data_IF_426018773343
#
_entry.id   IF_426018773343
#
_cell.length_a   1.000
_cell.length_b   1.000
_cell.length_c   1.000
_cell.angle_alpha   90.00
_cell.angle_beta   90.00
_cell.angle_gamma   90.00
#
_symmetry.space_group_name_H-M   'P 1'
#
loop_
_entity.id
_entity.type
_entity.pdbx_description
1 polymer ?
#
# COMPACT_ATOMS: atom_id res chain seq x y z
N UNK A 1 32.08 -40.65 -70.59
CA UNK A 1 32.15 -39.26 -69.36
C UNK A 1 33.14 -38.72 -69.64
N UNK A 2 33.77 -37.47 -69.82
CA UNK A 2 34.47 -36.58 -69.65
C UNK A 2 34.42 -35.78 -67.71
N UNK A 3 35.75 -35.40 -67.45
CA UNK A 3 35.81 -35.02 -66.37
C UNK A 3 35.25 -33.79 -65.98
N UNK A 4 35.00 -33.16 -67.05
CA UNK A 4 34.40 -31.76 -67.58
C UNK A 4 32.95 -31.65 -67.08
N UNK A 5 32.18 -32.81 -67.94
CA UNK A 5 31.35 -33.13 -67.07
C UNK A 5 30.48 -33.49 -66.80
N UNK A 6 31.03 -33.84 -65.52
CA UNK A 6 31.05 -34.30 -64.05
C UNK A 6 31.16 -32.82 -63.26
N UNK A 7 32.07 -31.92 -63.61
CA UNK A 7 32.39 -30.79 -62.83
C UNK A 7 31.17 -29.88 -63.00
N UNK A 8 31.02 -30.05 -64.60
CA UNK A 8 29.63 -29.48 -64.80
C UNK A 8 28.20 -29.50 -64.54
N UNK A 9 28.39 -31.00 -64.32
CA UNK A 9 26.75 -31.25 -63.35
C UNK A 9 26.56 -31.28 -61.87
N UNK A 10 28.12 -31.04 -61.20
CA UNK A 10 27.82 -30.92 -59.84
C UNK A 10 27.91 -29.60 -59.33
N UNK A 11 28.58 -28.42 -60.44
CA UNK A 11 28.62 -27.03 -59.88
C UNK A 11 27.08 -26.70 -60.28
N UNK A 12 26.41 -27.48 -61.73
CA UNK A 12 24.83 -27.09 -61.41
C UNK A 12 23.98 -27.48 -60.75
N UNK A 13 24.45 -28.62 -59.91
CA UNK A 13 23.44 -29.27 -58.44
C UNK A 13 23.62 -27.99 -57.35
N UNK A 14 24.64 -27.79 -57.40
CA UNK A 14 25.33 -26.69 -56.33
C UNK A 14 24.53 -25.65 -56.42
N UNK A 15 24.57 -25.23 -57.38
CA UNK A 15 23.40 -23.76 -57.76
C UNK A 15 22.32 -23.60 -57.37
N UNK A 16 21.45 -25.07 -57.99
CA UNK A 16 20.55 -25.60 -57.49
C UNK A 16 19.44 -25.43 -56.40
N UNK A 17 20.99 -26.15 -55.53
CA UNK A 17 20.64 -26.00 -53.96
C UNK A 17 21.24 -24.63 -53.25
N UNK A 18 22.02 -23.98 -54.05
CA UNK A 18 22.21 -22.48 -53.51
C UNK A 18 21.27 -21.41 -53.50
N UNK A 19 20.22 -21.48 -54.95
CA UNK A 19 19.28 -20.89 -55.18
C UNK A 19 18.29 -21.14 -54.58
N UNK A 20 17.62 -22.50 -53.59
CA UNK A 20 16.75 -22.80 -52.57
C UNK A 20 16.86 -22.20 -51.53
N UNK A 21 18.18 -21.89 -51.05
CA UNK A 21 18.50 -21.43 -49.76
C UNK A 21 18.77 -19.96 -49.96
N UNK A 22 19.18 -19.56 -50.78
CA UNK A 22 19.63 -17.68 -51.26
C UNK A 22 18.42 -17.50 -51.39
N UNK A 23 17.69 -17.82 -52.31
CA UNK A 23 15.71 -17.03 -52.56
C UNK A 23 14.95 -18.03 -52.20
N UNK A 24 14.72 -18.32 -50.67
CA UNK A 24 13.55 -18.94 -50.20
C UNK A 24 12.47 -18.31 -50.46
N UNK A 25 11.48 -18.87 -50.63
CA UNK A 25 9.82 -18.08 -51.09
C UNK A 25 9.61 -17.41 -49.88
N UNK A 26 10.20 -15.64 -49.76
CA UNK A 26 9.99 -14.39 -48.65
C UNK A 26 8.82 -14.75 -48.50
N UNK A 27 8.13 -14.58 -49.55
CA UNK A 27 6.42 -14.34 -49.50
C UNK A 27 5.80 -15.37 -48.57
N UNK A 28 6.32 -16.05 -48.15
CA UNK A 28 5.58 -17.27 -47.16
C UNK A 28 6.19 -17.05 -45.75
N UNK A 29 7.48 -16.63 -45.81
CA UNK A 29 7.92 -16.32 -44.26
C UNK A 29 7.44 -15.25 -43.68
N UNK A 30 6.91 -14.13 -44.60
CA UNK A 30 6.51 -12.85 -44.07
C UNK A 30 5.28 -13.25 -43.86
N UNK A 31 4.54 -13.92 -44.59
CA UNK A 31 2.89 -14.36 -43.97
C UNK A 31 3.11 -15.21 -43.26
N UNK A 32 4.03 -15.84 -42.41
CA UNK A 32 4.03 -16.51 -41.23
C UNK A 32 4.91 -15.85 -39.98
N UNK A 33 5.18 -14.47 -40.14
CA UNK A 33 5.90 -13.43 -39.54
C UNK A 33 5.01 -13.04 -38.30
N UNK A 34 3.62 -12.55 -38.58
CA UNK A 34 3.08 -12.14 -37.55
C UNK A 34 2.27 -12.94 -36.57
N UNK A 35 2.37 -14.27 -36.84
CA UNK A 35 2.06 -15.72 -35.93
C UNK A 35 3.07 -15.59 -35.38
N UNK A 36 4.54 -15.65 -35.99
CA UNK A 36 5.50 -15.76 -35.24
C UNK A 36 5.91 -14.78 -33.77
N UNK A 37 5.69 -13.55 -34.24
CA UNK A 37 5.95 -12.31 -33.46
C UNK A 37 4.55 -12.68 -32.16
N UNK A 38 3.78 -12.43 -32.34
CA UNK A 38 2.49 -13.20 -31.52
C UNK A 38 2.09 -14.56 -30.30
N UNK A 39 2.78 -15.13 -31.28
CA UNK A 39 3.45 -16.15 -30.15
C UNK A 39 5.04 -16.00 -29.71
N UNK A 40 5.94 -15.29 -29.85
CA UNK A 40 7.14 -15.69 -29.79
C UNK A 40 7.42 -14.22 -28.64
N UNK A 41 6.44 -13.27 -28.75
CA UNK A 41 6.66 -12.29 -28.33
C UNK A 41 5.64 -11.35 -27.69
N UNK A 42 4.58 -11.27 -28.33
CA UNK A 42 3.17 -10.73 -27.75
C UNK A 42 2.76 -11.44 -26.58
N UNK A 43 2.58 -13.19 -26.54
CA UNK A 43 1.68 -13.61 -26.16
C UNK A 43 2.64 -13.64 -24.60
N UNK A 44 4.41 -14.37 -24.62
CA UNK A 44 4.89 -13.89 -23.90
C UNK A 44 4.79 -12.86 -22.82
N UNK A 45 5.14 -11.52 -23.83
CA UNK A 45 5.26 -10.19 -23.09
C UNK A 45 3.71 -9.80 -22.17
N UNK A 46 2.36 -10.41 -22.81
CA UNK A 46 0.90 -10.79 -22.06
C UNK A 46 0.73 -10.84 -20.56
N UNK A 47 1.75 -12.32 -21.42
CA UNK A 47 1.49 -13.48 -19.75
C UNK A 47 2.38 -13.11 -18.42
N UNK A 48 3.93 -12.57 -18.68
CA UNK A 48 4.29 -12.17 -18.07
C UNK A 48 4.00 -10.94 -17.35
N UNK A 49 3.23 -9.62 -17.83
CA UNK A 49 2.35 -8.66 -17.18
C UNK A 49 1.25 -8.70 -16.69
N UNK A 50 0.64 -9.70 -16.80
CA UNK A 50 -0.40 -10.50 -16.24
C UNK A 50 0.13 -11.06 -14.86
N UNK A 51 1.19 -11.62 -14.65
CA UNK A 51 1.50 -12.85 -13.76
C UNK A 51 2.28 -11.38 -12.58
N UNK A 52 2.81 -10.56 -13.63
CA UNK A 52 3.44 -9.10 -12.36
C UNK A 52 2.65 -8.57 -11.74
N UNK A 53 1.31 -8.78 -12.76
CA UNK A 53 -0.26 -7.54 -11.86
C UNK A 53 -0.81 -8.23 -10.94
N UNK A 54 -0.96 -9.53 -10.82
CA UNK A 54 -0.98 -10.42 -9.54
C UNK A 54 -0.57 -10.65 -9.05
N UNK A 55 0.50 -10.97 -9.26
CA UNK A 55 1.83 -10.87 -8.22
C UNK A 55 2.00 -9.40 -7.31
N UNK A 56 1.85 -8.54 -7.94
CA UNK A 56 1.47 -7.60 -7.43
C UNK A 56 0.33 -6.93 -6.84
N UNK A 57 -0.88 -7.67 -7.00
CA UNK A 57 -2.31 -7.74 -5.89
C UNK A 57 -2.03 -8.57 -5.23
N UNK A 58 -1.56 -9.52 -5.46
CA UNK A 58 -1.28 -10.19 -3.94
C UNK A 58 0.23 -10.05 -2.96
N UNK A 59 0.75 -9.62 -3.04
CA UNK A 59 1.64 -9.27 -2.52
C UNK A 59 1.90 -7.83 -1.86
N UNK A 60 0.66 -7.17 -2.60
CA UNK A 60 0.36 -5.62 -1.89
C UNK A 60 -0.37 -5.50 -0.64
N UNK A 61 0.39 -4.75 0.58
CA UNK A 61 0.33 -5.32 2.01
C UNK A 61 -1.33 -4.29 1.91
N UNK A 62 -2.04 -5.47 2.46
CA UNK A 62 -3.63 -5.02 2.39
C UNK A 62 -3.40 -3.87 3.63
N UNK A 63 -3.57 -2.64 3.13
CA UNK A 63 -3.65 -1.25 4.34
C UNK A 63 -4.69 -1.84 5.61
N UNK A 64 -4.20 -1.67 6.50
CA UNK A 64 -4.74 -2.38 7.79
C UNK A 64 -5.59 -1.94 7.79
N UNK A 65 -6.80 -2.48 8.43
CA UNK A 65 -8.33 -1.92 8.37
C UNK A 65 -8.09 -1.05 9.51
N UNK A 66 -8.80 0.46 9.52
CA UNK A 66 -8.53 1.65 10.49
C UNK A 66 -9.62 1.03 11.71
N UNK A 67 -9.41 0.16 12.46
CA UNK A 67 -11.02 0.51 13.66
C UNK A 67 -10.86 1.48 14.08
N UNK A 68 -12.19 2.09 13.91
CA UNK A 68 -12.90 3.00 14.47
C UNK A 68 -12.60 2.70 16.29
N UNK A 69 -11.74 2.95 17.27
CA UNK A 69 -12.13 3.85 18.42
C UNK A 69 -12.72 4.32 19.04
N UNK A 70 -13.80 4.22 18.63
CA UNK A 70 -15.32 4.67 19.61
C UNK A 70 -14.59 4.66 21.27
N UNK A 71 -14.14 5.13 21.92
CA UNK A 71 -14.06 5.12 23.14
C UNK A 71 -13.02 5.82 24.34
N UNK A 72 -13.08 5.88 25.31
CA UNK A 72 -11.81 6.01 26.22
C UNK A 72 -10.69 5.24 26.42
N UNK A 73 -9.67 5.26 25.81
CA UNK A 73 -8.39 4.43 25.62
C UNK A 73 -7.16 4.57 26.58
N UNK A 74 -6.12 3.75 27.40
CA UNK A 74 -5.30 4.00 28.60
C UNK A 74 -4.01 4.81 27.51
N UNK A 75 -3.87 5.70 28.09
CA UNK A 75 -2.97 7.28 27.62
C UNK A 75 -1.61 5.81 27.78
N UNK A 76 -0.98 5.62 26.53
CA UNK A 76 0.38 5.74 26.51
C UNK A 76 1.50 5.76 27.61
N UNK A 77 2.20 4.63 27.85
CA UNK A 77 3.13 4.85 29.05
C UNK A 77 4.71 5.00 28.59
N UNK A 78 4.94 6.19 28.92
CA UNK A 78 6.32 6.68 28.49
C UNK A 78 7.85 6.16 28.73
N UNK A 79 9.11 6.40 28.74
CA UNK A 79 9.72 5.75 28.58
C UNK A 79 10.65 6.26 30.10
N UNK A 80 9.48 7.18 31.06
CA UNK A 80 10.11 7.06 32.21
C UNK A 80 9.21 7.00 33.16
N UNK A 81 7.58 5.86 32.73
CA UNK A 81 7.14 5.14 33.38
C UNK A 81 5.95 6.04 33.28
N UNK A 82 5.33 7.18 33.35
CA UNK A 82 4.05 8.28 33.32
C UNK A 82 3.77 8.03 32.03
N UNK A 83 2.02 8.19 32.64
CA UNK A 83 1.03 8.30 31.35
C UNK A 83 2.00 9.34 30.04
N UNK A 84 1.66 9.44 29.00
CA UNK A 84 1.97 10.13 28.12
C UNK A 84 0.19 10.39 27.33
N UNK A 85 -0.03 11.84 27.48
CA UNK A 85 -1.04 12.71 27.38
C UNK A 85 -1.06 13.14 26.08
N UNK A 86 -1.33 12.80 24.97
CA UNK A 86 -1.60 13.55 23.15
C UNK A 86 -2.21 14.68 23.62
N UNK A 87 -1.27 15.92 22.38
CA UNK A 87 -1.80 17.00 22.93
C UNK A 87 -3.16 17.28 22.20
N UNK A 88 -4.31 18.12 22.40
CA UNK A 88 -5.41 18.18 21.88
C UNK A 88 -6.60 16.96 22.06
N UNK A 89 -6.30 16.37 22.77
CA UNK A 89 -6.95 15.13 23.14
C UNK A 89 -7.59 15.26 24.54
N UNK A 90 -8.65 15.38 25.35
CA UNK A 90 -9.47 15.20 26.65
C UNK A 90 -8.41 14.23 27.17
N UNK A 91 -7.93 14.26 28.45
CA UNK A 91 -7.10 13.12 29.39
C UNK A 91 -7.86 13.10 31.12
N UNK A 92 -7.99 12.09 31.76
CA UNK A 92 -7.98 11.90 32.98
C UNK A 92 -6.49 11.55 33.25
N UNK A 93 -6.24 12.56 34.00
CA UNK A 93 -4.80 12.14 35.16
C UNK A 93 -4.98 11.08 35.83
N UNK A 94 -6.06 11.12 36.71
CA UNK A 94 -6.30 10.08 37.48
C UNK A 94 -6.14 8.56 36.99
N UNK A 95 -6.89 7.98 36.11
CA UNK A 95 -7.08 7.05 35.67
C UNK A 95 -6.72 6.55 34.53
N UNK A 96 -5.45 7.41 34.01
CA UNK A 96 -4.44 7.48 32.88
C UNK A 96 -5.45 6.87 31.63
N UNK A 97 -6.57 7.96 31.78
CA UNK A 97 -7.50 7.76 30.44
C UNK A 97 -7.55 8.83 29.10
N UNK A 98 -7.33 8.72 28.37
CA UNK A 98 -7.72 9.40 26.77
C UNK A 98 -9.00 9.66 26.51
N UNK A 99 -9.75 10.47 26.25
CA UNK A 99 -11.07 10.11 25.52
C UNK A 99 -10.84 10.74 24.46
N UNK A 100 -12.30 10.51 23.68
CA UNK A 100 -12.23 11.07 22.16
C UNK A 100 -12.94 12.35 22.45
N UNK A 101 -12.63 13.78 21.16
CA UNK A 101 -12.94 15.23 21.49
C UNK A 101 -14.13 14.92 21.24
N UNK A 102 -14.61 16.31 22.66
CA UNK A 102 -16.17 16.20 23.20
C UNK A 102 -16.23 16.18 24.24
N UNK A 103 -15.66 15.40 25.28
CA UNK A 103 -15.71 14.75 26.46
C UNK A 103 -15.05 15.80 27.29
N UNK A 104 -15.86 16.09 27.93
CA UNK A 104 -15.17 17.14 29.18
C UNK A 104 -15.74 16.61 30.83
N UNK A 105 -16.04 15.12 30.87
CA UNK A 105 -15.52 14.59 32.32
C UNK A 105 -15.56 13.30 32.10
N UNK A 106 -14.88 12.44 33.07
CA UNK A 106 -14.49 11.20 32.83
C UNK A 106 -15.47 10.26 33.43
N UNK A 107 -15.35 9.37 32.62
CA UNK A 107 -16.87 8.19 33.43
C UNK A 107 -16.73 7.25 34.03
N UNK A 108 -15.15 6.90 34.63
CA UNK A 108 -14.59 6.56 35.61
C UNK A 108 -14.62 7.39 36.96
N UNK A 109 -14.49 8.12 37.29
CA UNK A 109 -13.94 8.53 38.19
C UNK A 109 -15.02 9.65 38.40
N UNK A 110 -15.56 10.54 37.72
CA UNK A 110 -16.62 11.99 37.18
C UNK A 110 -15.86 13.31 37.56
N UNK A 111 -14.50 13.62 37.36
CA UNK A 111 -13.60 14.61 37.21
C UNK A 111 -13.94 15.28 36.53
N UNK A 112 -13.42 16.16 36.08
CA UNK A 112 -13.02 17.24 34.92
C UNK A 112 -12.03 16.90 34.00
N UNK A 113 -11.88 16.68 32.54
CA UNK A 113 -11.10 16.01 31.81
C UNK A 113 -10.43 17.55 31.58
N UNK A 114 -8.81 16.65 31.40
CA UNK A 114 -7.94 18.02 31.25
C UNK A 114 -7.28 17.99 29.29
N UNK A 115 -7.16 18.66 28.98
CA UNK A 115 -6.64 19.01 27.72
C UNK A 115 -5.05 19.86 27.50
N UNK A 116 -4.08 19.06 26.70
CA UNK A 116 -3.04 19.90 26.66
C UNK A 116 -3.32 20.56 25.55
N UNK A 117 -2.61 21.96 25.58
CA UNK A 117 -2.91 23.00 24.31
C UNK A 117 -2.16 22.45 23.20
N UNK A 118 -2.03 21.99 22.09
CA UNK A 118 -1.12 21.54 21.07
C UNK A 118 0.06 22.75 21.04
N UNK A 119 -0.42 23.81 20.50
CA UNK A 119 0.51 24.69 20.62
C UNK A 119 1.38 25.79 21.50
N UNK A 120 1.40 25.46 22.50
CA UNK A 120 1.85 25.92 23.91
C UNK A 120 2.36 24.66 25.36
N UNK A 121 1.24 23.47 24.99
CA UNK A 121 1.68 22.64 25.98
C UNK A 121 0.97 22.59 27.25
N UNK A 122 0.36 23.80 27.82
CA UNK A 122 0.04 24.14 29.02
C UNK A 122 -1.29 23.14 29.14
N UNK A 123 -1.23 22.83 30.04
CA UNK A 123 -3.00 22.04 30.84
C UNK A 123 -3.84 22.58 30.97
N UNK A 124 -5.05 22.45 30.64
CA UNK A 124 -6.40 23.37 30.98
C UNK A 124 -7.91 22.40 31.11
N UNK A 125 -8.86 22.67 31.54
CA UNK A 125 -9.99 21.90 31.90
C UNK A 125 -10.61 21.55 30.05
N UNK A 126 -10.94 20.51 29.88
CA UNK A 126 -11.51 20.81 28.10
C UNK A 126 -12.76 21.31 28.37
N UNK A 127 -13.52 21.88 29.17
CA UNK A 127 -14.92 22.51 28.58
C UNK A 127 -14.01 23.86 28.52
N UNK A 128 -13.26 24.37 28.76
CA UNK A 128 -12.23 25.89 28.04
C UNK A 128 -12.28 26.38 27.11
N UNK A 129 -12.80 26.66 26.04
CA UNK A 129 -12.08 26.08 25.09
C UNK A 129 -10.76 26.78 24.74
N UNK A 130 -10.89 28.01 25.01
CA UNK A 130 -9.72 29.00 24.76
C UNK A 130 -8.46 28.40 25.40
N UNK A 131 -7.63 28.97 25.08
CA UNK A 131 -5.94 28.40 25.99
C UNK A 131 -5.71 30.15 26.11
N UNK A 132 -5.93 30.12 27.44
CA UNK A 132 -5.53 31.99 28.41
C UNK A 132 -4.22 32.13 28.07
N UNK A 133 -2.84 31.04 27.81
CA UNK A 133 -1.06 31.48 27.56
C UNK A 133 -1.35 31.72 25.89
N UNK A 134 -1.95 30.86 24.92
CA UNK A 134 -1.27 31.33 23.68
C UNK A 134 -2.75 31.78 22.82
N UNK A 135 -3.58 31.95 23.50
CA UNK A 135 -5.15 32.92 22.43
C UNK A 135 -5.76 31.40 21.40
N UNK A 136 -4.92 30.36 21.38
CA UNK A 136 -5.61 29.29 20.47
C UNK A 136 -6.83 29.02 21.16
N UNK A 137 -7.83 28.81 20.23
CA UNK A 137 -9.11 28.64 20.78
C UNK A 137 -9.76 26.88 19.90
N UNK A 138 -9.88 25.92 20.61
CA UNK A 138 -9.91 25.11 20.33
C UNK A 138 -11.02 24.21 20.84
N UNK A 139 -11.82 24.56 19.79
CA UNK A 139 -13.56 23.83 19.51
C UNK A 139 -13.43 22.48 19.73
N UNK A 140 -13.58 21.81 20.99
CA UNK A 140 -13.41 20.15 21.22
C UNK A 140 -15.04 20.07 20.85
N UNK A 141 -15.34 20.23 19.99
CA UNK A 141 -17.10 19.62 19.58
C UNK A 141 -16.93 17.82 19.24
N UNK A 142 -17.58 17.32 20.17
CA UNK A 142 -17.91 15.83 19.59
C UNK A 142 -18.37 15.66 18.32
N UNK A 143 -17.76 16.03 16.50
CA UNK A 143 -17.84 16.15 15.29
C UNK A 143 -18.49 14.38 15.06
N UNK A 144 -19.95 14.25 14.78
CA UNK A 144 -20.69 13.27 14.36
C UNK A 144 -19.89 12.04 13.27
N UNK A 145 -18.77 12.76 13.03
CA UNK A 145 -17.59 11.85 11.94
C UNK A 145 -16.47 12.18 11.82
N UNK A 146 -15.55 13.04 12.87
CA UNK A 146 -14.73 13.24 13.11
C UNK A 146 -13.90 12.46 13.87
N UNK A 147 -13.82 10.81 13.57
CA UNK A 147 -13.80 9.70 13.86
C UNK A 147 -11.65 9.63 13.78
N UNK A 148 -11.14 9.41 14.84
CA UNK A 148 -9.77 9.89 14.70
C UNK A 148 -9.55 8.41 14.23
N UNK A 149 -8.73 8.39 12.96
CA UNK A 149 -8.09 6.73 12.53
C UNK A 149 -7.20 6.49 12.87
N UNK A 150 -7.18 5.32 13.72
CA UNK A 150 -6.01 4.92 14.33
C UNK A 150 -5.69 3.67 13.69
N UNK A 151 -4.23 3.48 13.76
CA UNK A 151 -3.39 2.54 12.96
C UNK A 151 -3.12 1.48 14.39
N UNK A 152 -3.94 0.75 13.80
CA UNK A 152 -3.61 -0.44 15.04
C UNK A 152 -3.12 -1.95 14.89
N UNK A 153 -1.59 -1.70 15.63
CA UNK A 153 -1.13 -2.43 15.46
C UNK A 153 -1.41 -4.08 16.04
N UNK A 154 -1.55 -4.83 14.77
CA UNK A 154 -1.64 -6.28 14.64
C UNK A 154 -1.85 -6.92 13.30
N UNK A 155 -2.14 -8.29 12.99
CA UNK A 155 -3.35 -8.64 11.93
C UNK A 155 -4.31 -8.39 12.15
N UNK A 156 -5.22 -8.13 11.66
CA UNK A 156 -6.97 -8.03 12.00
C UNK A 156 -7.09 -9.79 12.28
N UNK A 157 -8.28 -9.45 13.39
CA UNK A 157 -8.60 -10.37 14.03
C UNK A 157 -9.77 -11.13 12.91
N UNK A 158 -9.34 -12.35 12.38
CA UNK A 158 -9.81 -13.23 11.46
C UNK A 158 -8.93 -13.62 10.60
N UNK A 159 -7.69 -13.11 10.57
CA UNK A 159 -6.45 -13.72 10.19
C UNK A 159 -5.98 -14.66 10.52
N UNK A 160 -6.14 -15.64 10.17
CA UNK A 160 -5.62 -17.00 10.49
C UNK A 160 -4.01 -16.90 10.35
N UNK A 161 -3.12 -16.87 11.72
CA UNK A 161 -1.59 -17.50 11.46
C UNK A 161 -1.95 -19.05 11.21
N UNK A 162 -1.64 -19.61 10.18
CA UNK A 162 -1.55 -20.91 10.52
C UNK A 162 -0.47 -21.04 9.13
N UNK A 163 0.64 -20.99 9.61
CA UNK A 163 1.84 -21.61 9.05
C UNK A 163 2.94 -21.62 10.10
#
# INVERSE_FOLDING_TARGET
MGIVDSLNAGWTQLLDLLSKVIIPDWTSVVGLLPILIVLGVVGPIFTILMLFWLWYFVTKPRRGVVQLAEGPYPAPIGSDGYPIFPPGEPYCYHDALVYPPGATRCETCGRELLVRCPKCGLGRAAEIDTCGNCGLVLRIEKRAGGKALRPVAGPPPGGAAVA
#
